data_IF_825026806042
#
_entry.id   IF_825026806042
#
_cell.length_a   1.000
_cell.length_b   1.000
_cell.length_c   1.000
_cell.angle_alpha   90.00
_cell.angle_beta   90.00
_cell.angle_gamma   90.00
#
_symmetry.space_group_name_H-M   'P 1'
#
loop_
_entity.id
_entity.type
_entity.pdbx_description
1 polymer ?
#
# COMPACT_ATOMS: atom_id res chain seq x y z
N UNK A 1 4.30 -4.23 5.07
CA UNK A 1 3.82 -5.54 5.71
C UNK A 1 3.21 -5.75 6.38
N UNK A 2 3.78 -5.44 8.07
CA UNK A 2 3.39 -6.07 9.41
C UNK A 2 2.05 -5.31 9.30
N UNK A 3 2.09 -4.01 8.60
CA UNK A 3 0.25 -3.49 9.08
C UNK A 3 -1.00 -4.33 8.41
N UNK A 4 -0.32 -4.73 7.22
CA UNK A 4 -1.53 -5.57 6.26
C UNK A 4 -1.73 -7.08 6.94
N UNK A 5 -1.06 -7.66 7.59
CA UNK A 5 -1.32 -8.84 8.49
C UNK A 5 -1.70 -8.44 9.83
N UNK A 6 -1.60 -7.18 10.36
CA UNK A 6 -2.48 -6.65 11.32
C UNK A 6 -3.95 -6.77 11.24
N UNK A 7 -4.17 -5.93 9.85
CA UNK A 7 -6.02 -5.84 9.20
C UNK A 7 -6.37 -7.42 9.22
N UNK A 8 -5.95 -8.35 9.11
CA UNK A 8 -5.87 -10.11 8.95
C UNK A 8 -5.75 -10.00 7.26
N UNK A 9 -4.87 -9.59 6.49
CA UNK A 9 -4.65 -9.66 5.00
C UNK A 9 -3.31 -10.92 5.13
N UNK A 10 -3.87 -12.15 4.14
CA UNK A 10 -2.37 -13.11 3.92
C UNK A 10 -1.61 -12.17 3.18
N UNK A 11 -0.19 -12.15 3.44
CA UNK A 11 1.02 -11.29 2.84
C UNK A 11 1.80 -12.41 2.51
N UNK A 12 2.58 -12.07 0.71
CA UNK A 12 3.35 -12.94 0.74
C UNK A 12 4.22 -12.87 -0.27
N UNK A 13 5.54 -12.74 -0.07
CA UNK A 13 6.81 -11.98 -0.26
C UNK A 13 7.16 -13.56 -1.45
N UNK A 14 6.74 -13.05 -2.57
CA UNK A 14 7.70 -13.90 -3.58
C UNK A 14 7.60 -13.56 -5.14
N UNK A 15 8.09 -14.12 -5.96
CA UNK A 15 8.03 -13.47 -7.65
C UNK A 15 6.76 -14.02 -7.67
N UNK A 16 6.42 -12.69 -9.05
CA UNK A 16 4.91 -12.92 -9.48
C UNK A 16 4.84 -12.47 -11.25
N UNK A 17 4.58 -13.12 -12.05
CA UNK A 17 4.57 -12.65 -13.38
C UNK A 17 3.72 -11.70 -13.62
N UNK A 18 3.56 -10.47 -14.95
CA UNK A 18 3.50 -9.30 -15.43
C UNK A 18 1.63 -9.62 -15.59
N UNK A 19 1.27 -11.14 -15.94
CA UNK A 19 0.20 -11.37 -16.20
C UNK A 19 -0.28 -11.61 -14.39
N UNK A 20 -0.12 -11.45 -13.96
CA UNK A 20 -0.73 -11.28 -12.10
C UNK A 20 -0.95 -10.01 -12.34
N UNK A 21 -0.41 -9.57 -11.89
CA UNK A 21 -0.08 -8.20 -12.27
C UNK A 21 -1.57 -7.70 -12.82
N UNK A 22 -1.36 -8.02 -13.87
CA UNK A 22 -2.71 -7.29 -15.00
C UNK A 22 -3.81 -7.60 -14.63
N UNK A 23 -4.37 -8.82 -13.94
CA UNK A 23 -5.28 -9.33 -13.04
C UNK A 23 -5.71 -8.36 -11.86
N UNK A 24 -4.62 -7.80 -11.25
CA UNK A 24 -4.98 -7.44 -9.77
C UNK A 24 -6.05 -6.57 -9.63
N UNK A 25 -6.90 -6.38 -8.53
CA UNK A 25 -7.75 -5.28 -8.10
C UNK A 25 -7.38 -4.18 -8.01
N UNK A 26 -5.76 -3.71 -7.12
CA UNK A 26 -5.25 -2.87 -6.59
C UNK A 26 -3.65 -2.63 -6.88
N UNK A 27 -2.75 -1.81 -7.08
CA UNK A 27 -1.74 -1.57 -6.93
C UNK A 27 -1.18 -0.67 -7.03
N UNK A 28 0.01 -0.41 -5.67
CA UNK A 28 0.47 0.57 -5.01
C UNK A 28 1.83 0.80 -5.40
N UNK A 29 2.63 1.81 -5.08
CA UNK A 29 4.00 1.64 -4.91
C UNK A 29 4.14 2.32 -3.36
N UNK A 30 5.41 1.95 -2.56
CA UNK A 30 5.58 2.22 -1.56
C UNK A 30 7.30 3.18 -1.09
N UNK A 31 7.31 4.00 -0.67
CA UNK A 31 8.65 4.89 -0.80
C UNK A 31 9.05 5.58 0.13
N UNK A 32 9.88 6.32 1.24
CA UNK A 32 9.72 7.07 2.21
C UNK A 32 9.67 8.55 1.68
N UNK A 33 9.69 8.85 0.88
CA UNK A 33 9.22 10.34 -0.09
C UNK A 33 7.72 10.28 -0.15
N UNK A 34 7.26 9.24 -0.63
CA UNK A 34 5.66 8.87 -1.39
C UNK A 34 4.42 8.32 0.32
N UNK A 35 5.54 7.65 0.90
CA UNK A 35 4.79 7.03 2.02
C UNK A 35 4.26 5.61 0.91
N UNK A 36 2.81 5.75 0.78
CA UNK A 36 2.02 5.09 -0.48
C UNK A 36 1.66 5.64 -1.61
N UNK A 37 1.87 5.54 -2.85
CA UNK A 37 1.37 6.13 -3.82
C UNK A 37 0.63 5.09 -4.48
N UNK A 38 -0.81 5.21 -5.24
CA UNK A 38 -1.56 4.32 -6.05
C UNK A 38 -1.13 4.83 -7.02
N UNK A 39 -1.08 3.03 -8.31
CA UNK A 39 -1.20 3.45 -9.59
C UNK A 39 -3.01 3.15 -9.99
N UNK A 40 -3.01 4.17 -10.95
CA UNK A 40 -4.26 3.92 -11.41
C UNK A 40 -3.64 3.06 -12.91
N UNK A 41 -2.80 2.49 -13.42
CA UNK A 41 -2.99 2.14 -14.40
C UNK A 41 -1.50 1.68 -14.72
N UNK A 42 -0.96 0.45 -15.19
CA UNK A 42 -0.48 -0.25 -15.76
C UNK A 42 -0.37 -0.44 -17.94
N UNK A 43 0.38 0.21 -18.73
CA UNK A 43 0.61 -0.75 -19.50
C UNK A 43 1.42 -1.76 -19.86
N UNK A 44 1.41 -2.46 -20.79
CA UNK A 44 2.12 -3.98 -21.08
C UNK A 44 2.02 -4.42 -22.66
N UNK A 45 2.93 -4.21 -23.13
CA UNK A 45 2.59 -4.77 -24.68
C UNK A 45 1.30 -4.17 -25.47
N UNK A 46 1.43 -3.00 -25.22
CA UNK A 46 0.41 -1.69 -26.13
C UNK A 46 -1.21 -2.21 -25.57
N UNK A 47 -1.35 -3.09 -24.08
CA UNK A 47 -2.52 -3.39 -23.52
C UNK A 47 -2.40 -2.79 -22.69
N UNK A 48 -3.22 -1.36 -22.03
CA UNK A 48 -3.50 -0.86 -20.58
C UNK A 48 -4.36 -1.52 -19.72
N UNK A 49 -4.38 -1.74 -18.71
CA UNK A 49 -4.98 -2.16 -17.00
C UNK A 49 -5.42 -0.83 -16.41
N UNK A 50 -6.27 -0.73 -16.34
CA UNK A 50 -6.57 0.38 -14.95
C UNK A 50 -6.91 -0.41 -13.58
N UNK A 51 -6.29 0.00 -12.48
CA UNK A 51 -6.79 -0.43 -11.38
C UNK A 51 -7.49 0.26 -10.35
N UNK A 52 -8.44 -0.10 -9.38
CA UNK A 52 -9.50 0.87 -8.16
C UNK A 52 -8.22 1.85 -7.99
N UNK A 53 -8.71 2.95 -7.89
CA UNK A 53 -8.05 3.71 -6.79
C UNK A 53 -9.08 4.43 -5.97
N UNK A 54 -8.55 4.99 -5.01
CA UNK A 54 -9.50 6.40 -4.48
C UNK A 54 -9.95 5.59 -2.68
N UNK A 55 -11.14 5.78 -2.71
CA UNK A 55 -11.63 5.45 -1.23
C UNK A 55 -12.23 4.10 -1.31
N UNK A 56 -12.45 3.18 -0.02
CA UNK A 56 -12.54 2.58 -0.09
C UNK A 56 -11.54 1.01 -0.60
N UNK A 57 -10.40 1.48 -0.74
CA UNK A 57 -8.91 0.87 -1.40
C UNK A 57 -8.65 0.10 -0.37
N UNK A 58 -7.70 -0.98 -0.53
CA UNK A 58 -7.04 -1.50 0.71
C UNK A 58 -5.80 -0.45 0.64
N UNK A 59 -5.28 -0.13 -0.04
CA UNK A 59 -4.06 0.77 -0.70
C UNK A 59 -4.52 2.31 0.10
N UNK A 60 -5.61 2.88 0.11
CA UNK A 60 -6.11 4.03 1.03
C UNK A 60 -6.20 3.86 2.52
N UNK A 61 -6.88 2.49 3.04
CA UNK A 61 -6.87 2.20 3.95
C UNK A 61 -5.12 2.06 4.89
N UNK A 62 -4.21 1.14 4.36
CA UNK A 62 -2.90 1.23 4.61
C UNK A 62 -2.46 2.35 4.59
N UNK A 63 -2.59 3.54 3.78
CA UNK A 63 -2.07 4.54 3.79
C UNK A 63 -2.87 5.42 4.74
N UNK A 64 -3.95 5.53 5.13
CA UNK A 64 -4.73 6.58 6.42
C UNK A 64 -3.83 5.85 7.58
N UNK A 65 -3.35 4.92 7.91
CA UNK A 65 -3.14 4.47 9.16
C UNK A 65 -1.63 4.06 9.46
N UNK A 66 -0.77 4.28 8.86
CA UNK A 66 0.92 4.51 8.48
C UNK A 66 0.63 6.06 9.02
N UNK A 67 0.02 6.92 7.99
CA UNK A 67 0.19 8.47 8.43
C UNK A 67 -0.26 8.64 9.43
N UNK A 68 -1.46 8.38 10.24
CA UNK A 68 -2.11 8.39 11.51
C UNK A 68 -1.08 8.11 12.44
N UNK A 69 -0.05 7.51 12.30
CA UNK A 69 0.09 6.42 13.49
C UNK A 69 1.86 7.78 13.48
N UNK A 70 2.43 8.17 12.20
CA UNK A 70 3.43 9.21 11.91
C UNK A 70 3.58 10.61 12.38
N UNK A 71 1.85 11.24 12.43
CA UNK A 71 1.41 11.86 12.64
C UNK A 71 1.19 12.11 13.70
N UNK A 72 0.57 11.18 14.83
CA UNK A 72 0.37 11.15 16.09
C UNK A 72 -0.73 11.17 16.35
N UNK A 73 -1.43 10.85 15.40
CA UNK A 73 -3.33 10.52 15.41
C UNK A 73 -3.98 9.52 15.67
N UNK A 74 -3.05 8.51 15.35
CA UNK A 74 -3.11 7.41 15.89
C UNK A 74 -2.24 6.71 16.50
N UNK A 75 -2.69 5.80 17.55
CA UNK A 75 -1.49 5.36 18.60
C UNK A 75 -0.55 4.39 17.97
N UNK A 76 0.75 4.36 18.40
CA UNK A 76 1.65 3.99 17.77
C UNK A 76 1.89 2.36 18.79
N UNK A 77 1.51 1.50 18.39
CA UNK A 77 1.67 0.10 19.32
C UNK A 77 2.69 -0.77 19.10
N UNK A 78 3.66 0.07 17.95
CA UNK A 78 4.73 -0.78 17.35
C UNK A 78 6.15 -0.22 17.73
N UNK A 79 6.29 0.98 18.51
CA UNK A 79 7.19 1.99 18.68
C UNK A 79 8.26 2.22 17.39
N UNK A 80 7.23 2.28 16.08
CA UNK A 80 8.32 2.85 15.57
C UNK A 80 8.25 4.57 14.95
N UNK A 81 8.02 5.49 15.83
CA UNK A 81 7.22 6.73 15.99
C UNK A 81 8.45 6.67 17.55
N UNK A 82 9.93 7.83 16.56
CA UNK A 82 10.95 8.17 17.89
C UNK A 82 10.88 9.62 17.92
N UNK A 83 10.78 10.19 19.06
CA UNK A 83 10.02 11.71 19.96
C UNK A 83 11.78 12.19 19.50
N UNK A 84 12.19 13.35 18.78
CA UNK A 84 13.23 13.84 18.74
C UNK A 84 12.99 15.02 19.80
N UNK A 85 14.04 15.45 20.66
CA UNK A 85 13.93 16.45 21.95
C UNK A 85 15.21 17.83 21.01
#
# INVERSE_FOLDING_TARGET
MELARDFGFQVEERKFWVDELLEADEVFCTGTAVGISEVGSVTYKDQRVDFKTGTNTVTQKLYDFITGIQTGVLEDQKGWVVKID
#
